data_IF_277018883994
#
_entry.id   IF_277018883994
#
_cell.length_a   1.000
_cell.length_b   1.000
_cell.length_c   1.000
_cell.angle_alpha   90.00
_cell.angle_beta   90.00
_cell.angle_gamma   90.00
#
_symmetry.space_group_name_H-M   'P 1'
#
loop_
_entity.id
_entity.type
_entity.pdbx_description
1 polymer ?
#
# COMPACT_ATOMS: atom_id res chain seq x y z
N UNK A 1 -54.68 26.69 -19.44
CA UNK A 1 -55.12 25.48 -18.62
C UNK A 1 -53.66 25.42 -18.54
N UNK A 2 -52.81 24.94 -17.55
CA UNK A 2 -51.59 24.73 -17.67
C UNK A 2 -50.67 23.26 -18.24
N UNK A 3 -49.71 23.54 -19.08
CA UNK A 3 -49.27 21.90 -19.41
C UNK A 3 -48.07 22.11 -18.12
N UNK A 4 -48.67 21.11 -17.50
CA UNK A 4 -47.51 20.36 -16.87
C UNK A 4 -46.23 19.59 -17.60
N UNK A 5 -45.54 20.83 -17.72
CA UNK A 5 -44.17 20.27 -17.52
C UNK A 5 -43.20 19.24 -17.12
N UNK A 6 -42.78 18.09 -17.41
CA UNK A 6 -42.06 16.94 -16.25
C UNK A 6 -40.56 17.87 -16.53
N UNK A 7 -40.41 18.96 -16.06
CA UNK A 7 -38.62 18.67 -16.02
C UNK A 7 -37.36 17.63 -15.23
N UNK A 8 -37.44 17.09 -15.89
CA UNK A 8 -36.20 15.99 -15.81
C UNK A 8 -34.96 16.69 -14.95
N UNK A 9 -34.86 16.68 -14.00
CA UNK A 9 -34.27 17.31 -13.01
C UNK A 9 -32.41 16.18 -12.95
N UNK A 10 -31.68 16.40 -14.26
CA UNK A 10 -30.53 15.63 -14.19
C UNK A 10 -29.92 15.63 -13.15
N UNK A 11 -29.87 15.16 -12.29
CA UNK A 11 -28.60 14.94 -10.96
C UNK A 11 -27.43 15.39 -11.44
N UNK A 12 -26.68 16.20 -10.98
CA UNK A 12 -24.92 16.70 -11.40
C UNK A 12 -23.69 14.80 -11.49
N UNK A 13 -24.32 14.26 -9.89
CA UNK A 13 -23.70 12.78 -9.62
C UNK A 13 -24.78 12.37 -9.01
N UNK A 14 -24.48 10.88 -9.42
CA UNK A 14 -25.20 9.70 -8.88
C UNK A 14 -24.57 8.62 -8.63
N UNK A 15 -24.50 8.28 -7.50
CA UNK A 15 -23.56 6.54 -7.08
C UNK A 15 -24.19 5.89 -6.17
N UNK A 16 -23.98 4.43 -6.15
CA UNK A 16 -24.63 3.67 -4.94
C UNK A 16 -23.45 3.56 -4.33
N UNK A 17 -23.19 3.69 -2.89
CA UNK A 17 -21.87 3.23 -2.01
C UNK A 17 -22.18 2.57 -0.80
N UNK A 18 -21.24 1.90 -0.55
CA UNK A 18 -21.92 0.70 1.02
C UNK A 18 -21.18 1.88 1.70
N UNK A 19 -21.51 1.81 3.04
CA UNK A 19 -21.67 2.15 4.42
C UNK A 19 -19.77 2.35 5.03
N UNK A 20 -18.81 1.22 4.75
CA UNK A 20 -17.63 1.62 4.80
C UNK A 20 -16.54 1.99 3.02
N UNK A 21 -17.38 2.23 2.61
CA UNK A 21 -16.75 2.75 1.32
C UNK A 21 -17.27 4.48 0.96
N UNK A 22 -18.04 5.05 1.79
CA UNK A 22 -18.54 5.98 2.23
C UNK A 22 -17.38 6.87 1.97
N UNK A 23 -16.13 7.24 2.83
CA UNK A 23 -15.50 8.12 3.97
C UNK A 23 -16.62 8.91 4.44
N UNK A 24 -17.46 9.05 5.04
CA UNK A 24 -18.49 9.65 5.47
C UNK A 24 -18.77 8.87 6.98
N UNK A 25 -18.10 10.28 7.79
CA UNK A 25 -18.08 9.72 8.84
C UNK A 25 -19.06 10.74 9.85
N UNK A 26 -20.07 9.63 9.98
CA UNK A 26 -21.42 10.02 11.16
C UNK A 26 -20.70 10.41 12.91
N UNK A 27 -21.70 11.17 13.46
CA UNK A 27 -21.76 11.53 14.89
C UNK A 27 -22.13 10.22 15.63
N UNK A 28 -22.14 9.59 16.72
CA UNK A 28 -21.77 8.50 17.29
C UNK A 28 -23.26 8.30 17.25
N UNK A 29 -23.83 9.74 18.05
CA UNK A 29 -25.72 9.38 18.34
C UNK A 29 -26.24 9.23 17.13
N UNK A 30 -25.96 9.59 15.94
CA UNK A 30 -26.74 9.21 14.87
C UNK A 30 -26.21 7.93 14.24
N UNK A 31 -24.93 7.48 14.24
CA UNK A 31 -24.33 6.15 13.87
C UNK A 31 -24.91 4.85 14.77
N UNK A 32 -25.29 5.40 16.18
CA UNK A 32 -26.07 4.10 16.64
C UNK A 32 -27.18 3.67 16.26
N UNK A 33 -28.22 5.17 16.13
CA UNK A 33 -29.82 5.19 15.76
C UNK A 33 -29.49 4.43 14.16
N UNK A 34 -28.59 5.04 13.26
CA UNK A 34 -29.09 4.47 11.83
C UNK A 34 -28.49 3.33 11.55
N UNK A 35 -27.36 2.48 12.36
CA UNK A 35 -26.49 0.95 12.46
C UNK A 35 -26.36 0.61 13.66
N UNK A 36 -28.15 0.12 13.83
CA UNK A 36 -27.69 -1.16 15.20
C UNK A 36 -27.38 -2.07 15.07
N UNK A 37 -26.69 -2.74 13.95
CA UNK A 37 -25.49 -4.05 13.82
C UNK A 37 -25.02 -3.40 12.87
N UNK A 38 -23.48 -3.92 13.71
CA UNK A 38 -22.30 -3.89 12.84
C UNK A 38 -21.69 -4.61 11.86
N UNK A 39 -22.42 -5.79 11.44
CA UNK A 39 -22.52 -7.02 10.57
C UNK A 39 -23.51 -7.16 9.42
N UNK A 40 -24.38 -5.71 9.53
CA UNK A 40 -25.36 -5.67 8.13
C UNK A 40 -24.56 -4.51 7.00
N UNK A 41 -24.35 -5.12 5.84
CA UNK A 41 -24.39 -4.71 4.67
C UNK A 41 -25.45 -3.23 4.64
N UNK A 42 -25.28 -2.19 5.05
CA UNK A 42 -25.46 -0.53 4.14
C UNK A 42 -25.13 -0.61 2.94
N UNK A 43 -26.16 0.12 2.04
CA UNK A 43 -25.86 0.85 0.67
C UNK A 43 -26.42 2.12 0.92
N UNK A 44 -25.95 2.72 0.49
CA UNK A 44 -26.60 4.40 0.32
C UNK A 44 -26.37 4.74 -1.51
N UNK A 45 -27.47 5.56 -1.94
CA UNK A 45 -27.53 6.12 -2.95
C UNK A 45 -27.22 7.78 -2.89
N UNK A 46 -26.07 7.96 -3.51
CA UNK A 46 -25.36 9.40 -3.07
C UNK A 46 -25.99 10.26 -4.14
N UNK A 47 -26.08 11.28 -3.79
CA UNK A 47 -27.24 12.39 -4.92
C UNK A 47 -26.40 13.40 -4.76
N UNK A 48 -25.93 13.85 -5.99
CA UNK A 48 -25.36 15.44 -5.84
C UNK A 48 -26.14 16.46 -6.48
N UNK A 49 -27.35 17.21 -6.20
CA UNK A 49 -28.05 18.11 -7.15
C UNK A 49 -27.16 18.80 -8.23
N UNK A 50 -27.61 19.37 -9.43
CA UNK A 50 -26.99 20.27 -10.17
C UNK A 50 -26.21 21.72 -9.25
N UNK A 51 -26.97 21.69 -8.35
CA UNK A 51 -27.14 22.96 -7.96
C UNK A 51 -25.26 22.76 -6.81
N UNK A 52 -25.32 21.63 -6.62
CA UNK A 52 -24.04 20.69 -5.69
C UNK A 52 -24.56 21.58 -4.16
N UNK A 53 -25.41 22.40 -3.79
CA UNK A 53 -26.01 22.82 -2.54
C UNK A 53 -25.83 21.88 -1.23
N UNK A 54 -25.72 20.51 -1.98
CA UNK A 54 -26.08 19.26 -0.26
C UNK A 54 -25.60 18.11 -1.12
N UNK A 55 -25.48 17.02 -0.43
CA UNK A 55 -25.03 15.57 -0.37
C UNK A 55 -26.58 15.15 0.25
N UNK A 56 -26.94 14.32 -0.48
CA UNK A 56 -28.44 13.48 -0.35
C UNK A 56 -27.90 12.27 -0.26
N UNK A 57 -28.36 11.95 1.05
CA UNK A 57 -27.62 10.08 1.73
C UNK A 57 -29.24 9.55 1.56
N UNK A 58 -29.71 8.44 0.52
CA UNK A 58 -30.56 7.28 1.21
C UNK A 58 -30.11 6.32 0.89
N UNK A 59 -30.68 5.65 1.79
CA UNK A 59 -30.80 4.21 2.51
C UNK A 59 -31.66 3.29 1.10
N UNK A 60 -30.58 2.46 0.80
CA UNK A 60 -31.22 1.38 -0.30
C UNK A 60 -30.91 -0.25 0.58
N UNK A 61 -32.53 -0.98 0.72
CA UNK A 61 -32.01 -2.48 0.68
C UNK A 61 -31.15 -3.09 -0.20
N UNK A 62 -30.51 -4.19 0.08
CA UNK A 62 -29.43 -4.97 -0.77
C UNK A 62 -30.57 -4.97 -2.03
N UNK A 63 -31.47 -5.87 -2.05
CA UNK A 63 -32.82 -5.71 -3.54
C UNK A 63 -32.55 -4.80 -3.94
N UNK A 64 -33.00 -3.72 -3.71
CA UNK A 64 -32.75 -2.26 -4.34
C UNK A 64 -31.40 -1.89 -4.89
N UNK A 65 -30.26 -1.99 -4.09
CA UNK A 65 -28.70 -1.41 -4.72
C UNK A 65 -28.69 -3.00 -5.60
N UNK A 66 -28.81 -4.02 -5.64
CA UNK A 66 -28.80 -4.99 -6.94
C UNK A 66 -29.28 -4.58 -8.27
N UNK A 67 -30.69 -3.96 -7.75
CA UNK A 67 -31.56 -3.69 -8.97
C UNK A 67 -31.06 -2.56 -9.82
N UNK A 68 -30.47 -1.61 -8.70
CA UNK A 68 -30.35 -0.17 -9.49
C UNK A 68 -28.38 -0.25 -10.58
N UNK A 69 -27.87 -1.19 -10.02
CA UNK A 69 -26.44 -1.52 -10.40
C UNK A 69 -26.71 -2.20 -11.67
N UNK A 70 -27.79 -3.18 -11.50
CA UNK A 70 -28.23 -3.62 -13.09
C UNK A 70 -28.59 -1.92 -14.34
N UNK A 71 -29.28 -1.36 -13.03
CA UNK A 71 -29.46 -0.16 -14.59
C UNK A 71 -29.13 0.70 -14.87
N UNK A 72 -27.66 0.90 -13.97
CA UNK A 72 -26.44 1.31 -14.15
C UNK A 72 -25.95 1.33 -15.29
N UNK A 73 -25.62 -0.11 -15.58
CA UNK A 73 -25.03 -0.98 -16.82
C UNK A 73 -25.82 -1.01 -17.87
N UNK A 74 -27.15 -0.89 -17.85
CA UNK A 74 -27.73 -0.42 -18.88
C UNK A 74 -28.01 0.46 -19.69
N UNK A 75 -27.47 1.70 -18.70
CA UNK A 75 -27.71 3.09 -19.07
C UNK A 75 -26.28 3.71 -19.79
N UNK A 76 -25.15 3.04 -19.77
CA UNK A 76 -23.90 2.76 -20.38
C UNK A 76 -24.28 2.18 -21.55
N UNK A 77 -24.88 1.04 -22.08
CA UNK A 77 -24.39 1.04 -23.02
C UNK A 77 -25.65 1.38 -23.77
N UNK A 78 -26.38 2.38 -23.53
CA UNK A 78 -27.60 2.85 -24.48
C UNK A 78 -27.23 4.36 -24.86
N UNK A 79 -26.50 5.42 -24.35
CA UNK A 79 -25.78 5.86 -24.29
C UNK A 79 -24.27 6.53 -25.17
N UNK A 80 -23.94 5.61 -25.46
CA UNK A 80 -22.72 5.35 -26.47
C UNK A 80 -23.38 4.81 -28.49
N UNK A 81 -24.33 4.81 -28.49
CA UNK A 81 -25.16 4.46 -29.82
C UNK A 81 -26.07 5.83 -30.51
N UNK A 82 -26.22 6.81 -29.75
CA UNK A 82 -27.16 7.78 -30.19
C UNK A 82 -26.31 9.19 -30.63
N UNK A 83 -25.38 9.46 -30.86
CA UNK A 83 -24.69 10.59 -31.40
C UNK A 83 -23.34 10.32 -32.81
N UNK A 84 -23.71 9.10 -33.42
CA UNK A 84 -22.91 8.83 -34.97
C UNK A 84 -23.75 8.88 -35.66
N UNK A 85 -24.76 9.88 -36.17
CA UNK A 85 -25.60 10.06 -37.37
C UNK A 85 -26.16 11.86 -37.34
N UNK A 86 -25.24 12.28 -37.31
CA UNK A 86 -25.43 13.40 -37.99
C UNK A 86 -24.01 14.22 -38.02
N UNK A 87 -24.05 14.78 -38.95
CA UNK A 87 -22.54 15.51 -39.46
C UNK A 87 -21.34 15.29 -40.39
N UNK A 88 -21.26 14.20 -40.83
CA UNK A 88 -20.41 14.28 -41.96
C UNK A 88 -20.48 15.30 -43.14
N UNK A 89 -20.27 16.04 -42.84
CA UNK A 89 -19.94 17.20 -44.25
C UNK A 89 -19.59 18.57 -43.82
N UNK A 90 -18.08 18.74 -43.85
CA UNK A 90 -17.22 19.93 -43.78
C UNK A 90 -15.92 18.99 -43.44
N UNK A 91 -15.23 18.92 -44.87
CA UNK A 91 -13.70 18.23 -45.08
C UNK A 91 -13.04 19.49 -44.77
N UNK A 92 -11.92 19.61 -44.01
CA UNK A 92 -10.60 19.63 -44.16
C UNK A 92 -9.60 20.92 -42.97
N UNK A 93 -8.58 20.46 -42.86
CA UNK A 93 -7.28 20.42 -42.48
C UNK A 93 -7.58 20.89 -40.59
N UNK A 94 -7.01 20.26 -39.83
CA UNK A 94 -5.17 19.77 -39.19
C UNK A 94 -5.43 18.45 -38.83
N UNK A 95 -4.28 17.91 -39.15
CA UNK A 95 -3.19 17.46 -38.85
C UNK A 95 -2.83 16.71 -37.51
N UNK A 96 -2.62 15.02 -37.93
CA UNK A 96 -2.14 13.95 -36.82
C UNK A 96 -2.24 14.61 -35.29
N UNK A 97 -2.87 13.15 -34.83
CA UNK A 97 -2.61 12.85 -33.29
C UNK A 97 -3.24 11.18 -33.32
N UNK A 98 -2.21 10.61 -33.62
CA UNK A 98 -2.20 9.05 -33.42
C UNK A 98 -2.92 8.70 -32.18
N UNK A 99 -4.23 8.02 -32.23
CA UNK A 99 -4.84 7.82 -30.57
C UNK A 99 -4.11 6.53 -30.38
N UNK A 100 -3.14 6.87 -29.15
CA UNK A 100 -2.47 6.15 -28.21
C UNK A 100 -3.76 5.84 -27.39
N UNK A 101 -3.96 4.40 -26.87
CA UNK A 101 -4.53 4.10 -26.12
C UNK A 101 -3.79 4.48 -24.81
N UNK A 102 -4.78 5.24 -24.48
CA UNK A 102 -4.63 6.01 -23.08
C UNK A 102 -6.17 6.01 -22.07
N UNK A 103 -6.05 4.45 -22.10
CA UNK A 103 -7.29 3.93 -20.57
C UNK A 103 -6.56 4.02 -19.82
N UNK A 104 -6.56 4.75 -19.04
CA UNK A 104 -6.01 4.67 -17.13
C UNK A 104 -4.80 4.41 -16.98
N UNK A 105 -3.29 4.83 -16.58
CA UNK A 105 -2.14 5.06 -15.87
C UNK A 105 -2.54 6.31 -15.03
N UNK A 106 -3.08 5.83 -13.91
CA UNK A 106 -3.09 6.75 -13.09
C UNK A 106 -2.56 6.32 -11.82
N UNK A 107 -1.71 7.54 -10.89
CA UNK A 107 -1.37 7.07 -9.53
C UNK A 107 -2.06 6.57 -8.73
N UNK A 108 -1.28 6.02 -8.06
CA UNK A 108 -2.17 5.34 -6.68
C UNK A 108 -1.95 6.35 -5.55
N UNK A 109 -2.35 7.13 -5.48
CA UNK A 109 -2.19 8.39 -3.81
C UNK A 109 -2.43 7.36 -2.82
N UNK A 110 -3.26 6.90 -2.70
CA UNK A 110 -3.17 6.05 -0.98
C UNK A 110 -2.18 5.00 -0.94
N UNK A 111 -1.24 4.26 -2.09
CA UNK A 111 -0.32 3.91 -1.67
C UNK A 111 1.11 4.45 -1.83
N UNK A 112 1.00 5.72 -2.15
CA UNK A 112 2.08 6.01 -1.79
C UNK A 112 2.16 7.20 -0.56
N UNK A 113 0.97 7.95 -0.35
CA UNK A 113 0.72 8.59 1.34
C UNK A 113 -0.01 7.74 2.11
N UNK A 114 0.86 7.07 2.84
CA UNK A 114 0.41 5.84 3.58
C UNK A 114 0.60 6.50 5.08
N UNK A 115 0.90 7.86 5.39
CA UNK A 115 1.82 8.45 6.35
C UNK A 115 1.41 10.28 6.23
N UNK A 116 0.30 10.83 7.05
CA UNK A 116 -0.20 11.81 6.79
C UNK A 116 1.11 12.55 7.08
N UNK A 117 1.22 13.39 6.09
CA UNK A 117 2.12 15.07 6.12
C UNK A 117 1.46 16.36 5.68
N UNK A 118 1.83 17.43 6.26
CA UNK A 118 1.45 18.69 6.78
C UNK A 118 1.19 19.47 4.88
N UNK A 119 2.70 19.17 4.26
CA UNK A 119 2.06 19.62 2.47
C UNK A 119 2.02 18.70 1.73
N UNK A 120 1.40 17.23 1.68
CA UNK A 120 0.75 16.60 1.08
C UNK A 120 0.06 16.88 -0.25
N UNK A 121 -0.67 17.62 0.02
CA UNK A 121 -1.23 17.71 -1.38
C UNK A 121 -0.86 18.71 -2.29
N UNK A 122 0.03 19.68 -1.33
CA UNK A 122 0.94 20.12 -2.34
C UNK A 122 2.00 19.37 -3.06
N UNK A 123 2.80 18.35 -2.73
CA UNK A 123 3.20 17.48 -2.96
C UNK A 123 2.74 16.87 -3.60
N UNK A 124 1.16 15.95 -3.31
CA UNK A 124 1.43 15.52 -4.29
C UNK A 124 0.73 16.04 -5.91
N UNK A 125 0.36 17.44 -6.41
CA UNK A 125 0.30 18.00 -7.38
C UNK A 125 1.13 18.00 -8.45
N UNK A 126 2.43 18.10 -7.31
CA UNK A 126 3.80 17.82 -8.13
C UNK A 126 4.31 16.96 -8.40
N UNK A 127 4.07 15.34 -7.91
CA UNK A 127 4.47 14.28 -7.95
C UNK A 127 3.33 13.86 -9.13
N UNK A 128 2.11 14.23 -9.37
CA UNK A 128 1.32 14.10 -10.35
C UNK A 128 1.58 14.43 -11.42
N UNK A 129 1.93 15.99 -11.21
CA UNK A 129 3.16 16.64 -12.80
C UNK A 129 3.89 15.50 -13.30
N UNK A 130 4.79 15.44 -12.12
CA UNK A 130 6.05 14.16 -12.56
C UNK A 130 5.74 12.89 -12.79
N UNK A 131 4.88 12.53 -12.51
CA UNK A 131 4.02 10.65 -13.30
C UNK A 131 3.72 10.74 -14.88
N UNK A 132 2.95 11.81 -15.06
CA UNK A 132 2.91 12.10 -16.33
C UNK A 132 3.71 12.43 -17.14
N UNK A 133 4.83 13.13 -16.48
CA UNK A 133 6.44 13.22 -16.98
C UNK A 133 6.90 12.17 -17.58
N UNK A 134 7.33 11.31 -17.01
CA UNK A 134 7.58 9.79 -17.22
C UNK A 134 6.63 9.23 -18.00
N UNK A 135 5.26 9.03 -18.30
CA UNK A 135 4.77 8.67 -18.93
C UNK A 135 4.72 9.24 -20.57
N UNK A 136 5.62 10.60 -20.66
CA UNK A 136 5.83 10.95 -22.22
C UNK A 136 6.75 9.59 -22.46
N UNK A 137 6.14 9.88 -24.25
CA UNK A 137 7.10 9.25 -25.32
C UNK A 137 7.63 10.40 -26.15
N UNK A 138 8.66 10.61 -26.42
CA UNK A 138 9.57 9.79 -25.32
C UNK A 138 9.74 10.19 -24.43
N UNK A 139 10.34 9.64 -22.95
CA UNK A 139 10.38 10.14 -21.33
C UNK A 139 11.33 11.36 -21.72
N UNK A 140 11.00 12.53 -20.95
CA UNK A 140 11.45 13.78 -20.45
C UNK A 140 12.41 13.88 -19.14
N UNK A 141 13.08 12.84 -18.57
CA UNK A 141 13.86 12.23 -17.82
C UNK A 141 14.14 13.26 -16.61
N UNK A 142 14.70 14.46 -17.26
CA UNK A 142 15.46 15.26 -16.65
C UNK A 142 14.62 15.93 -15.80
N UNK A 143 13.24 16.51 -16.84
CA UNK A 143 12.30 17.05 -16.11
C UNK A 143 11.23 16.41 -14.81
N UNK A 144 11.07 15.21 -15.33
CA UNK A 144 10.40 14.46 -14.72
C UNK A 144 10.81 14.32 -13.15
N UNK A 145 12.52 13.98 -13.20
CA UNK A 145 13.04 13.98 -11.86
C UNK A 145 13.36 15.14 -11.44
N UNK A 146 13.45 16.41 -12.27
CA UNK A 146 14.00 17.84 -12.02
C UNK A 146 12.52 18.30 -11.01
N UNK A 147 11.46 17.82 -11.08
CA UNK A 147 10.07 17.96 -10.53
C UNK A 147 10.01 17.11 -9.20
N UNK A 148 10.51 15.71 -9.23
CA UNK A 148 10.82 14.88 -7.77
C UNK A 148 11.68 15.91 -7.11
N UNK A 149 12.62 15.93 -7.42
CA UNK A 149 14.02 16.57 -6.39
C UNK A 149 13.23 18.12 -6.23
N UNK A 150 12.53 19.16 -7.10
CA UNK A 150 11.88 20.08 -6.68
C UNK A 150 10.81 19.52 -5.14
N UNK A 151 9.76 18.51 -5.43
CA UNK A 151 8.75 18.50 -4.36
C UNK A 151 9.37 18.09 -2.83
N UNK A 152 10.80 17.14 -3.06
CA UNK A 152 12.15 17.10 -2.09
C UNK A 152 12.60 17.86 -1.30
N UNK A 153 13.17 19.01 -1.89
CA UNK A 153 13.90 20.38 -1.50
C UNK A 153 13.26 21.54 -0.75
N UNK A 154 12.01 21.72 -1.78
CA UNK A 154 11.65 22.90 -0.70
C UNK A 154 9.92 22.22 -0.31
N UNK A 155 10.04 21.46 -0.02
CA UNK A 155 8.43 21.16 1.09
C UNK A 155 9.15 20.63 2.37
N UNK A 156 10.60 20.59 2.66
CA UNK A 156 10.96 20.32 3.78
C UNK A 156 10.70 21.08 4.92
N UNK A 157 10.72 20.54 5.86
CA UNK A 157 10.60 21.59 7.30
C UNK A 157 11.39 21.15 8.04
N UNK A 158 11.34 21.94 9.23
CA UNK A 158 11.67 21.61 10.32
C UNK A 158 11.83 20.47 11.05
N UNK A 159 10.61 19.87 11.28
CA UNK A 159 10.13 19.16 11.43
C UNK A 159 10.63 16.91 11.06
N UNK A 160 11.90 16.48 11.85
CA UNK A 160 12.50 15.53 11.37
C UNK A 160 11.24 14.06 10.60
N UNK A 161 10.17 13.92 11.60
CA UNK A 161 9.14 13.08 11.01
C UNK A 161 8.24 13.74 10.47
N UNK A 162 8.23 14.62 10.15
CA UNK A 162 7.31 15.51 8.26
C UNK A 162 8.16 15.09 7.56
N UNK A 163 9.74 15.18 7.26
CA UNK A 163 10.58 15.60 6.57
C UNK A 163 10.56 13.56 5.90
N UNK A 164 10.36 12.95 7.00
CA UNK A 164 10.47 11.06 6.86
C UNK A 164 9.90 10.90 6.07
N UNK A 165 8.59 11.01 6.69
CA UNK A 165 7.03 10.76 5.86
C UNK A 165 7.14 11.32 4.20
N UNK A 166 7.40 12.87 4.26
CA UNK A 166 7.54 13.17 2.52
C UNK A 166 9.14 12.15 1.74
N UNK A 167 9.79 11.79 2.46
CA UNK A 167 11.00 10.84 1.92
C UNK A 167 10.09 9.28 1.48
N UNK A 168 9.49 8.95 2.22
CA UNK A 168 9.37 7.83 2.17
C UNK A 168 8.13 7.85 1.25
N UNK A 169 7.02 8.69 1.08
CA UNK A 169 6.01 8.24 0.10
C UNK A 169 6.42 8.88 -1.01
N UNK A 170 8.20 9.82 -1.43
CA UNK A 170 8.60 9.57 -2.56
C UNK A 170 9.54 8.40 -3.05
N UNK A 171 9.77 7.91 -2.28
CA UNK A 171 10.27 6.63 -1.79
C UNK A 171 9.18 5.50 -2.98
N UNK A 172 8.07 5.22 -2.69
CA UNK A 172 6.77 4.18 -2.53
C UNK A 172 6.35 4.97 -4.26
N UNK A 173 6.02 6.41 -4.53
CA UNK A 173 6.29 6.88 -5.79
C UNK A 173 7.26 6.49 -7.16
N UNK A 174 8.34 6.23 -6.56
CA UNK A 174 9.68 6.35 -6.98
C UNK A 174 9.40 4.41 -7.86
N UNK A 175 9.24 3.75 -6.53
CA UNK A 175 9.01 2.37 -7.25
C UNK A 175 8.08 2.07 -7.89
N UNK A 176 6.75 3.07 -7.50
CA UNK A 176 5.63 2.79 -8.75
C UNK A 176 5.65 3.26 -10.38
N UNK A 177 6.80 4.14 -10.18
CA UNK A 177 6.86 5.02 -11.50
C UNK A 177 8.29 3.56 -12.04
N UNK A 178 9.36 2.91 -11.42
CA UNK A 178 10.33 1.68 -11.70
C UNK A 178 9.30 1.13 -12.38
N UNK A 179 8.18 0.85 -11.95
CA UNK A 179 7.46 -0.81 -12.24
C UNK A 179 6.53 -0.29 -13.48
N UNK A 180 5.96 0.71 -13.61
CA UNK A 180 5.29 0.72 -14.45
C UNK A 180 5.87 1.80 -15.70
N UNK A 181 6.60 1.75 -15.72
CA UNK A 181 7.43 2.99 -16.61
C UNK A 181 8.94 2.31 -17.10
N UNK A 182 9.26 1.00 -16.91
CA UNK A 182 10.74 0.08 -16.94
C UNK A 182 12.09 1.32 -16.51
N UNK A 183 12.02 1.71 -15.58
CA UNK A 183 13.27 2.65 -15.31
C UNK A 183 14.03 2.45 -14.31
N UNK A 184 14.65 1.43 -14.40
CA UNK A 184 15.55 0.57 -13.69
C UNK A 184 16.75 1.54 -12.75
N UNK A 185 17.24 2.83 -13.76
CA UNK A 185 18.39 3.59 -13.07
C UNK A 185 17.80 4.49 -12.14
N UNK A 186 16.55 4.70 -11.55
CA UNK A 186 16.01 5.11 -10.75
C UNK A 186 16.47 4.72 -9.15
N UNK A 187 16.72 3.07 -9.40
CA UNK A 187 16.92 1.84 -8.13
C UNK A 187 18.26 2.97 -7.65
N UNK A 188 19.07 3.04 -7.91
CA UNK A 188 20.07 3.65 -7.42
C UNK A 188 20.66 4.59 -6.66
N UNK A 189 19.85 5.67 -7.77
CA UNK A 189 19.31 7.17 -7.07
C UNK A 189 18.46 7.17 -6.10
N UNK A 190 17.56 6.31 -6.00
CA UNK A 190 16.13 6.55 -4.72
C UNK A 190 17.50 5.80 -3.50
N UNK A 191 18.21 4.90 -3.82
CA UNK A 191 18.65 4.50 -2.69
C UNK A 191 19.90 5.41 -2.13
N UNK A 192 20.88 5.96 -3.02
CA UNK A 192 21.76 6.87 -2.81
C UNK A 192 21.11 8.25 -1.87
N UNK A 193 20.49 8.83 -2.54
CA UNK A 193 19.98 9.84 -2.83
C UNK A 193 18.06 10.46 -1.65
N UNK A 194 17.53 9.34 -2.06
CA UNK A 194 16.62 9.48 -0.95
C UNK A 194 16.32 9.08 0.19
N UNK A 195 16.99 7.31 0.42
CA UNK A 195 16.44 6.35 1.35
C UNK A 195 17.46 7.11 2.46
N UNK A 196 19.07 7.60 1.94
CA UNK A 196 19.84 8.25 3.27
C UNK A 196 19.22 9.39 3.84
N UNK A 197 18.46 10.31 3.43
CA UNK A 197 17.82 11.25 3.71
C UNK A 197 16.46 10.98 5.04
N UNK A 198 16.05 9.90 5.05
CA UNK A 198 15.62 9.12 5.78
C UNK A 198 15.50 9.44 7.24
N UNK A 199 15.33 10.43 8.05
CA UNK A 199 15.91 10.57 9.42
C UNK A 199 15.08 9.49 10.40
N UNK A 200 13.97 8.87 10.16
CA UNK A 200 13.36 8.33 11.02
C UNK A 200 13.65 6.80 11.01
N UNK A 201 14.17 6.04 11.71
CA UNK A 201 14.80 4.58 12.22
C UNK A 201 13.43 3.68 11.23
N UNK A 202 12.78 4.08 11.93
CA UNK A 202 11.59 3.21 11.58
C UNK A 202 11.34 3.40 9.82
N UNK A 203 10.62 4.15 9.38
CA UNK A 203 10.40 4.86 7.88
C UNK A 203 11.46 4.75 7.10
N UNK A 204 12.85 4.75 7.71
CA UNK A 204 14.18 4.32 6.53
C UNK A 204 14.52 2.37 6.75
N UNK A 205 13.72 1.89 7.99
CA UNK A 205 13.94 0.76 7.60
C UNK A 205 12.64 0.09 6.73
N UNK A 206 11.46 0.86 6.72
CA UNK A 206 10.43 0.17 5.45
C UNK A 206 10.93 0.46 4.18
N UNK A 207 11.52 1.85 4.03
CA UNK A 207 12.29 2.31 2.71
C UNK A 207 13.06 1.48 2.15
N UNK A 208 13.96 0.83 2.85
CA UNK A 208 15.11 -0.70 2.51
C UNK A 208 14.33 -1.75 2.05
N UNK A 209 13.22 -2.13 2.98
CA UNK A 209 12.08 -3.49 2.75
C UNK A 209 11.44 -3.07 1.42
N UNK A 210 10.92 -1.68 1.16
CA UNK A 210 10.12 -1.70 -0.08
C UNK A 210 11.09 -2.00 -1.27
N UNK A 211 11.81 -0.97 -1.25
CA UNK A 211 13.21 -0.90 -2.36
C UNK A 211 13.55 -2.73 -3.07
N UNK A 212 13.57 -3.91 -1.71
CA UNK A 212 13.89 -5.67 -1.78
C UNK A 212 13.71 -5.49 -3.05
N UNK A 213 11.91 -6.14 -3.51
CA UNK A 213 11.73 -6.90 -4.58
C UNK A 213 12.21 -6.30 -5.80
N UNK A 214 11.93 -4.54 -5.89
CA UNK A 214 12.26 -4.27 -6.86
C UNK A 214 13.54 -3.78 -7.48
N UNK A 215 14.97 -4.09 -6.71
CA UNK A 215 16.18 -4.31 -6.92
C UNK A 215 16.51 -5.48 -7.12
N UNK A 216 15.44 -6.48 -6.75
CA UNK A 216 16.07 -8.27 -7.48
C UNK A 216 15.34 -8.07 -8.60
N UNK A 217 14.11 -7.52 -8.88
CA UNK A 217 13.20 -7.67 -10.47
C UNK A 217 14.50 -6.84 -11.41
N UNK A 218 15.52 -6.39 -10.84
CA UNK A 218 16.37 -5.81 -12.27
C UNK A 218 17.64 -5.98 -11.42
N UNK A 219 17.85 -7.00 -10.83
CA UNK A 219 19.37 -7.98 -10.75
C UNK A 219 20.29 -7.08 -9.87
N UNK A 220 19.40 -6.18 -8.69
CA UNK A 220 20.63 -5.42 -7.78
C UNK A 220 20.70 -6.06 -6.92
N UNK A 221 21.25 -7.62 -7.41
CA UNK A 221 21.63 -8.25 -5.48
C UNK A 221 22.71 -7.51 -4.38
N UNK A 222 23.58 -7.10 -4.99
CA UNK A 222 24.62 -6.05 -3.90
C UNK A 222 24.02 -4.76 -3.31
N UNK A 223 22.89 -4.11 -4.06
CA UNK A 223 21.95 -3.40 -3.05
C UNK A 223 21.26 -4.38 -2.33
N UNK A 224 20.41 -5.33 -2.39
CA UNK A 224 19.54 -6.19 -1.72
C UNK A 224 20.38 -6.71 -0.22
N UNK A 225 21.92 -6.88 -0.47
CA UNK A 225 22.38 -7.62 0.63
C UNK A 225 22.62 -6.52 1.74
N UNK A 226 23.40 -5.08 0.42
CA UNK A 226 23.84 -4.31 1.51
C UNK A 226 22.27 -3.09 2.17
N UNK A 227 21.29 -3.52 1.37
CA UNK A 227 19.87 -3.14 2.13
C UNK A 227 19.49 -4.14 3.25
N UNK A 228 19.35 -5.37 3.60
CA UNK A 228 19.33 -6.25 4.47
C UNK A 228 20.45 -6.06 5.67
N UNK A 229 21.56 -5.57 5.58
CA UNK A 229 22.51 -5.63 6.12
C UNK A 229 22.39 -4.00 7.34
N UNK A 230 22.07 -3.48 6.34
CA UNK A 230 21.01 -2.02 7.20
C UNK A 230 20.18 -1.73 7.73
N UNK A 231 19.39 -2.79 7.32
CA UNK A 231 18.46 -3.29 8.35
C UNK A 231 18.60 -3.64 9.56
N UNK A 232 19.59 -5.07 9.48
CA UNK A 232 19.76 -5.37 10.56
C UNK A 232 20.54 -4.94 11.80
N UNK A 233 21.23 -4.27 11.34
CA UNK A 233 22.01 -2.75 11.68
C UNK A 233 21.09 -2.28 12.58
N UNK A 234 19.94 -1.47 11.66
CA UNK A 234 19.10 -0.87 12.53
C UNK A 234 18.21 -1.55 13.58
N UNK A 235 17.61 -2.79 13.00
CA UNK A 235 16.97 -3.68 13.90
C UNK A 235 18.03 -3.43 15.64
N UNK A 236 19.23 -3.80 15.12
CA UNK A 236 19.92 -3.76 16.25
C UNK A 236 20.37 -2.79 17.35
N UNK A 237 20.34 -1.42 16.92
CA UNK A 237 20.28 -0.16 17.53
C UNK A 237 18.78 -0.11 18.30
N UNK A 238 17.63 -0.59 18.09
CA UNK A 238 16.71 -0.28 18.91
C UNK A 238 16.89 -1.05 20.73
N UNK A 239 16.13 -0.22 21.05
CA UNK A 239 16.41 -0.49 22.90
C UNK A 239 15.15 -1.55 23.05
N UNK A 240 15.87 -2.47 24.14
CA UNK A 240 15.31 -3.92 24.06
C UNK A 240 13.80 -3.10 24.70
N UNK A 241 13.68 -2.21 24.88
CA UNK A 241 12.05 -1.55 25.67
C UNK A 241 11.45 -1.54 24.17
N UNK A 242 11.67 -1.21 23.14
CA UNK A 242 11.44 -1.18 21.87
C UNK A 242 11.22 -2.85 21.52
N UNK A 243 11.02 -3.04 21.96
CA UNK A 243 10.55 -4.86 21.71
C UNK A 243 9.60 -5.06 20.60
N UNK A 244 8.42 -4.18 20.63
CA UNK A 244 7.82 -4.10 19.29
C UNK A 244 8.06 -3.84 18.21
N UNK A 245 9.34 -2.23 18.10
CA UNK A 245 9.57 -1.99 16.65
C UNK A 245 10.72 -3.55 16.44
N UNK A 246 11.64 -4.28 16.91
CA UNK A 246 12.19 -4.73 16.75
C UNK A 246 11.59 -6.34 16.01
N UNK A 247 10.63 -6.30 16.73
CA UNK A 247 9.53 -7.62 16.05
C UNK A 247 8.66 -7.19 14.89
N UNK A 248 8.52 -6.03 14.85
CA UNK A 248 7.78 -5.51 13.74
C UNK A 248 8.73 -5.62 12.61
N UNK A 249 10.09 -5.11 12.76
CA UNK A 249 11.08 -4.92 11.91
C UNK A 249 11.11 -6.07 11.12
N UNK A 250 11.56 -7.01 12.03
CA UNK A 250 11.60 -8.69 11.07
C UNK A 250 10.58 -9.08 11.10
N UNK A 251 9.83 -9.01 11.41
CA UNK A 251 8.42 -9.18 10.34
C UNK A 251 8.17 -8.82 9.28
N UNK A 252 8.18 -7.86 8.93
CA UNK A 252 8.12 -7.08 7.89
C UNK A 252 8.83 -7.46 6.84
N UNK A 253 10.21 -7.45 7.46
CA UNK A 253 11.87 -8.01 6.47
C UNK A 253 11.27 -9.06 6.06
N UNK A 254 11.13 -10.69 6.03
CA UNK A 254 10.73 -12.23 6.64
C UNK A 254 9.28 -11.86 6.17
N UNK A 255 8.20 -11.21 5.94
CA UNK A 255 7.41 -11.02 5.17
C UNK A 255 7.44 -11.23 3.48
N UNK A 256 8.80 -10.33 3.22
CA UNK A 256 9.29 -9.62 2.48
C UNK A 256 10.27 -10.49 1.53
N UNK A 257 11.26 -10.95 2.50
CA UNK A 257 12.20 -11.71 1.70
C UNK A 257 11.39 -13.66 1.97
N UNK A 258 10.89 -13.86 1.92
CA UNK A 258 10.18 -15.12 2.08
C UNK A 258 9.44 -15.16 0.67
N UNK A 259 9.27 -14.51 -0.20
CA UNK A 259 9.11 -13.95 -1.00
C UNK A 259 9.86 -14.69 -2.14
N UNK A 260 11.17 -14.26 -1.97
CA UNK A 260 12.14 -14.29 -2.98
C UNK A 260 12.80 -15.59 -2.98
N UNK A 261 12.53 -16.73 -1.99
CA UNK A 261 12.91 -18.42 -1.77
C UNK A 261 12.50 -18.82 -3.24
N UNK A 262 11.93 -18.50 -4.02
CA UNK A 262 11.71 -18.68 -5.63
C UNK A 262 12.60 -18.38 -6.38
N UNK A 263 13.51 -17.08 -5.92
CA UNK A 263 14.35 -17.02 -7.16
C UNK A 263 15.75 -17.72 -6.03
N UNK A 264 17.03 -17.57 -7.45
CA UNK A 264 18.11 -17.81 -6.87
C UNK A 264 19.14 -17.19 -6.31
N UNK A 265 18.17 -16.24 -5.42
CA UNK A 265 18.98 -15.20 -4.29
C UNK A 265 19.82 -16.63 -3.13
N UNK A 266 20.92 -15.70 -3.06
CA UNK A 266 22.20 -16.27 -2.27
C UNK A 266 21.12 -17.02 -0.87
N UNK A 267 21.37 -18.70 -0.72
CA UNK A 267 20.96 -18.55 0.75
C UNK A 267 21.81 -18.35 1.76
N UNK A 268 22.75 -17.32 1.53
CA UNK A 268 23.54 -16.26 2.41
C UNK A 268 22.44 -15.12 3.36
N UNK A 269 21.47 -15.20 2.72
CA UNK A 269 20.86 -13.94 2.93
C UNK A 269 19.64 -14.39 4.06
N UNK A 270 18.91 -15.46 3.82
CA UNK A 270 18.09 -16.25 4.85
C UNK A 270 19.11 -16.68 6.04
N UNK A 271 20.21 -17.08 6.05
CA UNK A 271 20.72 -17.40 7.29
C UNK A 271 21.55 -16.18 7.97
N UNK A 272 21.58 -15.01 7.02
CA UNK A 272 22.14 -13.79 7.76
C UNK A 272 21.01 -13.44 9.10
N UNK A 273 19.50 -13.31 8.14
CA UNK A 273 18.38 -13.56 9.17
C UNK A 273 18.60 -13.64 10.42
N UNK A 274 18.06 -15.43 10.02
CA UNK A 274 17.92 -16.39 11.18
C UNK A 274 19.20 -16.11 12.41
N UNK A 275 20.35 -15.90 11.74
CA UNK A 275 21.67 -15.29 12.68
C UNK A 275 21.03 -14.21 13.73
N UNK A 276 20.84 -13.35 13.10
CA UNK A 276 20.50 -11.80 13.51
C UNK A 276 19.09 -12.27 14.97
N UNK A 277 18.11 -13.04 14.20
CA UNK A 277 17.00 -13.17 14.63
C UNK A 277 17.07 -13.93 15.99
N UNK A 278 17.64 -15.22 16.06
CA UNK A 278 17.65 -16.27 16.54
C UNK A 278 18.21 -15.73 18.37
N UNK A 279 18.88 -14.50 18.26
CA UNK A 279 19.64 -14.30 19.66
C UNK A 279 18.47 -13.60 20.36
N UNK A 280 17.56 -12.92 19.62
CA UNK A 280 16.27 -12.20 20.57
C UNK A 280 15.51 -13.23 21.19
N UNK A 281 15.49 -14.90 20.90
CA UNK A 281 14.69 -15.46 21.80
C UNK A 281 14.81 -15.53 23.35
N UNK A 282 16.14 -15.30 23.30
CA UNK A 282 16.66 -14.98 25.02
C UNK A 282 16.70 -13.99 25.32
N UNK A 283 16.26 -13.05 24.73
CA UNK A 283 16.52 -11.51 25.04
C UNK A 283 15.24 -10.85 25.49
N UNK A 284 13.67 -11.41 24.92
CA UNK A 284 12.80 -10.97 24.65
C UNK A 284 11.96 -12.09 26.36
N UNK A 285 11.22 -11.37 26.74
CA UNK A 285 10.53 -11.44 28.25
C UNK A 285 9.12 -12.03 27.93
N UNK A 286 8.15 -11.49 26.66
CA UNK A 286 7.15 -11.93 26.67
C UNK A 286 7.30 -13.23 25.54
N UNK A 287 6.28 -13.81 25.88
CA UNK A 287 6.40 -15.58 25.34
C UNK A 287 5.81 -15.33 23.98
N UNK A 288 5.07 -14.07 23.42
CA UNK A 288 4.51 -13.49 21.89
C UNK A 288 5.26 -13.41 21.47
N UNK A 289 6.25 -12.63 21.86
CA UNK A 289 7.09 -12.33 21.02
C UNK A 289 8.22 -13.37 20.08
N UNK A 290 8.48 -14.50 21.31
CA UNK A 290 9.15 -15.60 21.46
C UNK A 290 8.75 -16.44 20.32
N UNK A 291 7.08 -16.54 20.18
CA UNK A 291 6.37 -17.71 19.10
C UNK A 291 6.41 -16.75 17.83
N UNK A 292 6.58 -14.71 17.63
CA UNK A 292 6.81 -14.60 16.50
C UNK A 292 8.40 -14.75 15.77
N UNK A 293 9.16 -15.22 16.49
CA UNK A 293 10.52 -15.48 15.79
C UNK A 293 10.43 -17.40 15.52
N UNK A 294 10.05 -18.04 16.70
CA UNK A 294 9.49 -19.10 16.00
C UNK A 294 8.95 -19.27 14.42
N UNK A 295 7.80 -18.22 14.20
CA UNK A 295 6.96 -18.42 12.93
C UNK A 295 7.85 -17.96 11.90
N UNK A 296 8.32 -16.86 12.20
CA UNK A 296 9.63 -15.98 11.71
C UNK A 296 10.50 -17.00 11.10
N UNK A 297 11.14 -18.07 11.52
CA UNK A 297 11.85 -19.39 11.48
C UNK A 297 11.25 -20.14 10.25
N UNK A 298 9.86 -20.57 10.55
CA UNK A 298 9.55 -21.29 9.50
C UNK A 298 8.86 -20.84 8.70
N UNK A 299 8.31 -19.41 8.59
CA UNK A 299 8.28 -18.46 7.09
C UNK A 299 9.77 -18.77 6.41
N UNK A 300 10.77 -18.64 6.54
CA UNK A 300 12.00 -18.57 6.49
C UNK A 300 12.42 -20.04 6.34
N UNK A 301 11.80 -20.76 6.21
CA UNK A 301 12.00 -22.18 5.93
C UNK A 301 12.78 -23.55 6.76
N UNK A 302 13.73 -22.30 7.93
CA UNK A 302 14.29 -22.95 8.85
C UNK A 302 13.19 -23.72 9.90
N UNK A 303 13.08 -25.01 9.37
CA UNK A 303 12.05 -25.89 10.05
C UNK A 303 12.45 -27.00 11.36
N UNK A 304 13.70 -26.68 11.52
CA UNK A 304 14.42 -27.71 12.40
C UNK A 304 14.66 -26.44 13.80
N UNK A 305 15.07 -25.37 13.27
CA UNK A 305 15.50 -24.58 13.91
C UNK A 305 14.68 -23.96 14.99
N UNK A 306 13.13 -23.72 14.07
CA UNK A 306 12.24 -23.33 14.42
C UNK A 306 11.48 -24.54 15.77
N UNK A 307 11.72 -25.67 15.46
CA UNK A 307 10.89 -26.84 16.06
C UNK A 307 11.47 -26.95 17.23
N UNK A 308 12.67 -26.93 17.15
CA UNK A 308 14.06 -26.76 18.14
C UNK A 308 13.54 -25.60 19.36
N UNK A 309 13.16 -24.68 19.00
CA UNK A 309 12.90 -23.57 19.89
C UNK A 309 11.25 -23.63 20.44
N UNK A 310 10.58 -24.57 19.30
CA UNK A 310 9.51 -24.10 20.15
C UNK A 310 9.08 -25.72 21.11
N UNK A 311 9.80 -26.16 21.01
CA UNK A 311 9.90 -28.06 21.95
C UNK A 311 10.61 -27.36 23.64
N UNK A 312 11.61 -26.33 22.95
CA UNK A 312 12.34 -26.09 24.32
C UNK A 312 11.31 -25.07 24.94
N UNK A 313 10.70 -24.33 24.47
CA UNK A 313 10.23 -23.34 24.90
C UNK A 313 8.70 -24.14 25.80
N UNK A 314 8.28 -24.66 25.07
CA UNK A 314 7.33 -25.89 25.64
C UNK A 314 7.76 -26.79 26.98
N UNK A 315 8.90 -26.82 26.55
CA UNK A 315 9.40 -27.40 28.47
C UNK A 315 9.61 -27.05 29.52
N UNK A 316 9.74 -25.77 29.29
CA UNK A 316 10.44 -24.42 29.86
C UNK A 316 9.14 -23.56 30.69
N UNK A 317 8.14 -23.48 29.73
CA UNK A 317 6.74 -22.59 30.31
C UNK A 317 5.74 -23.63 31.34
N UNK A 318 5.45 -22.53 32.48
CA UNK A 318 4.32 -23.51 33.04
C UNK A 318 3.26 -23.99 32.80
N UNK A 319 2.77 -25.67 33.40
CA UNK A 319 1.90 -26.24 32.84
C UNK A 319 0.54 -25.83 32.25
N UNK A 320 0.35 -24.64 33.42
CA UNK A 320 -1.11 -23.85 33.40
C UNK A 320 -0.65 -22.42 32.72
N UNK A 321 0.23 -22.01 31.55
CA UNK A 321 0.60 -21.31 30.91
C UNK A 321 -0.89 -21.13 29.58
N UNK A 322 -0.96 -20.15 29.87
CA UNK A 322 -2.12 -20.12 29.14
C UNK A 322 -1.63 -20.32 27.71
N UNK A 323 -0.51 -19.60 27.01
CA UNK A 323 0.46 -19.51 25.91
C UNK A 323 0.73 -21.37 25.19
N UNK A 324 0.72 -22.05 26.57
CA UNK A 324 1.17 -23.63 25.79
C UNK A 324 0.48 -24.42 25.09
N UNK A 325 -0.79 -24.32 24.74
CA UNK A 325 -1.39 -24.60 24.17
C UNK A 325 -1.44 -24.46 22.46
N UNK A 326 -1.11 -23.12 22.12
CA UNK A 326 -0.83 -22.89 21.04
C UNK A 326 0.77 -23.05 20.94
N UNK A 327 1.79 -23.06 21.39
CA UNK A 327 3.38 -23.56 21.32
C UNK A 327 2.98 -25.34 21.11
N UNK A 328 2.10 -25.78 21.66
CA UNK A 328 2.41 -27.46 21.13
C UNK A 328 1.62 -27.53 19.67
N UNK A 329 0.80 -26.65 19.51
CA UNK A 329 0.07 -26.71 18.20
C UNK A 329 1.19 -26.50 16.90
N UNK A 330 2.10 -25.29 17.62
CA UNK A 330 3.32 -25.05 16.34
C UNK A 330 4.48 -25.91 16.51
N UNK A 331 4.40 -26.59 17.84
CA UNK A 331 5.76 -27.57 17.63
C UNK A 331 4.65 -28.77 17.01
N UNK A 332 4.23 -29.43 17.08
CA UNK A 332 3.08 -30.64 16.16
C UNK A 332 3.29 -30.10 14.71
N UNK A 333 2.76 -29.02 14.62
CA UNK A 333 3.23 -28.28 13.13
C UNK A 333 4.33 -28.46 12.39
N UNK A 334 5.18 -28.10 13.42
CA UNK A 334 6.46 -28.04 12.74
C UNK A 334 7.18 -29.56 12.77
N UNK A 335 6.97 -30.51 13.07
CA UNK A 335 7.17 -31.55 13.17
C UNK A 335 6.97 -32.79 11.98
N UNK A 336 5.42 -32.57 11.71
CA UNK A 336 4.75 -33.07 10.16
C UNK A 336 5.45 -32.93 9.42
N UNK A 337 6.50 -30.97 8.93
CA UNK A 337 6.60 -30.96 8.21
C UNK A 337 8.01 -31.60 7.34
N UNK A 338 7.88 -31.72 5.79
CA UNK A 338 9.16 -32.41 5.68
C UNK A 338 10.50 -31.18 5.27
N UNK A 339 11.36 -31.81 5.59
CA UNK A 339 12.42 -30.97 5.81
C UNK A 339 13.44 -30.71 4.56
#
# INVERSE_FOLDING_TARGET
MEEKKSSENHNYYEAIIKKNKTGITFPKELREKLFPSEDDDYFFKLIVPQEKDKIVLRFLTEKEAELYEKESNQQQNEKDNTDAAKNVKKKKKKASKEKNNSSQLEPNWSNYFVYDFSKKEKVKQILESAYYKFAETPIEYDDALGRVKYALVSFLTSTKTENAKLFYSVVRFLIDIIKTFDLPRLIDWIYEKVIQNIESKFLYELALIDMIPVSIKYEKYELVENSIDKILTSIHDYSMDESYNIMNSFKQLVKKVRKLKQISISTTIFDKIKESLIPYMEKFKNNDYKIQIIESLEDLGFIEDAYTLADNLVKNLDPDSVVLAELRKIRNRLKEKPL
#
